data_IF_188632164833
#
_entry.id   IF_188632164833
#
_cell.length_a   1.000
_cell.length_b   1.000
_cell.length_c   1.000
_cell.angle_alpha   90.00
_cell.angle_beta   90.00
_cell.angle_gamma   90.00
#
_symmetry.space_group_name_H-M   'P 1'
#
loop_
_entity.id
_entity.type
_entity.pdbx_description
1 polymer ?
#
# COMPACT_ATOMS: atom_id res chain seq x y z
N UNK A 1 21.67 -8.27 -4.67
CA UNK A 1 20.90 -6.96 -4.85
C UNK A 1 19.67 -6.93 -4.00
N UNK A 2 19.61 -5.35 -4.34
CA UNK A 2 18.55 -5.16 -2.91
C UNK A 2 17.07 -5.55 -3.89
N UNK A 3 16.47 -6.34 -3.57
CA UNK A 3 14.42 -6.27 -4.42
C UNK A 3 13.72 -4.67 -4.18
N UNK A 4 14.48 -3.90 -4.93
CA UNK A 4 13.90 -2.64 -4.68
C UNK A 4 12.47 -2.33 -5.15
N UNK A 5 11.01 -2.24 -4.38
CA UNK A 5 10.27 -1.86 -5.41
C UNK A 5 10.62 -0.51 -5.94
N UNK A 6 9.43 -0.49 -7.30
CA UNK A 6 9.55 0.90 -7.69
C UNK A 6 8.05 0.68 -8.40
N UNK A 7 7.65 1.96 -8.84
CA UNK A 7 6.08 2.40 -9.60
C UNK A 7 6.15 1.33 -10.23
N UNK A 8 5.16 0.68 -10.59
CA UNK A 8 4.56 -0.13 -11.84
C UNK A 8 3.63 0.69 -12.23
N UNK A 9 2.22 0.13 -13.14
CA UNK A 9 0.98 0.92 -13.73
C UNK A 9 0.43 -0.14 -12.91
N UNK A 10 -1.30 1.20 -12.46
CA UNK A 10 -1.60 0.28 -11.50
C UNK A 10 -3.16 0.59 -12.37
N UNK A 11 -3.33 -1.03 -12.30
CA UNK A 11 -4.73 -1.72 -12.90
C UNK A 11 -5.57 -1.98 -11.66
N UNK A 12 -6.76 -0.83 -11.82
CA UNK A 12 -7.52 -1.71 -10.40
C UNK A 12 -8.33 -2.39 -11.19
N UNK A 13 -8.68 -3.17 -10.21
CA UNK A 13 -10.17 -4.67 -10.49
C UNK A 13 -11.41 -3.84 -10.05
N UNK A 14 -12.31 -4.77 -10.28
CA UNK A 14 -13.89 -4.44 -10.67
C UNK A 14 -14.16 -3.84 -9.37
N UNK A 15 -13.43 -3.98 -8.46
CA UNK A 15 -13.99 -2.98 -6.87
C UNK A 15 -13.08 -2.13 -6.73
N UNK A 16 -12.14 -1.70 -7.85
CA UNK A 16 -11.13 -0.58 -7.50
C UNK A 16 -10.18 -0.76 -6.54
N UNK A 17 -10.15 -2.03 -6.37
CA UNK A 17 -8.61 -2.51 -5.77
C UNK A 17 -7.51 -2.91 -6.26
N UNK A 18 -6.01 -2.85 -5.77
CA UNK A 18 -4.98 -3.13 -6.52
C UNK A 18 -3.96 -3.56 -5.53
N UNK A 19 -2.84 -4.11 -5.71
CA UNK A 19 -1.57 -5.06 -5.10
C UNK A 19 -0.71 -4.78 -6.06
N UNK A 20 0.59 -3.89 -5.73
CA UNK A 20 1.62 -4.18 -6.36
C UNK A 20 2.30 -5.30 -6.46
N UNK A 21 2.58 -6.04 -7.81
CA UNK A 21 2.71 -7.19 -8.37
C UNK A 21 3.73 -8.00 -7.16
N UNK A 22 5.10 -7.07 -7.37
CA UNK A 22 6.40 -7.31 -6.72
C UNK A 22 5.75 -7.73 -4.86
N UNK A 23 5.04 -6.79 -4.49
CA UNK A 23 4.67 -6.64 -3.30
C UNK A 23 3.94 -7.96 -3.07
N UNK A 24 3.01 -8.18 -3.43
CA UNK A 24 1.83 -8.89 -4.11
C UNK A 24 2.65 -10.78 -3.64
N UNK A 25 3.62 -10.84 -4.51
CA UNK A 25 4.13 -12.14 -4.80
C UNK A 25 5.00 -12.31 -3.09
N UNK A 26 5.27 -11.08 -2.91
CA UNK A 26 6.84 -11.47 -1.45
C UNK A 26 5.36 -11.58 -0.59
N UNK A 27 4.49 -11.54 -0.22
CA UNK A 27 3.13 -11.76 0.76
C UNK A 27 3.21 -13.35 0.17
N UNK A 28 2.40 -13.86 -1.14
CA UNK A 28 2.01 -15.22 -1.54
C UNK A 28 3.82 -16.21 -0.57
N UNK A 29 4.56 -15.75 -0.83
CA UNK A 29 5.91 -16.66 -0.96
C UNK A 29 6.01 -17.03 0.59
N UNK A 30 5.68 -15.77 1.23
CA UNK A 30 6.00 -15.38 2.95
C UNK A 30 4.82 -15.79 3.96
N UNK A 31 3.85 -15.05 3.23
CA UNK A 31 2.57 -15.16 4.03
C UNK A 31 1.11 -15.68 3.62
N UNK A 32 0.84 -16.49 2.75
CA UNK A 32 -0.14 -17.06 2.09
C UNK A 32 -1.14 -17.31 2.86
N UNK A 33 -0.90 -18.19 4.23
CA UNK A 33 -1.71 -18.45 5.19
C UNK A 33 -2.07 -17.93 6.13
N UNK A 34 -1.74 -16.18 6.46
CA UNK A 34 -1.74 -15.68 7.19
C UNK A 34 -2.71 -14.53 7.08
N UNK A 35 -3.63 -14.12 8.12
CA UNK A 35 -4.47 -13.21 7.99
C UNK A 35 -3.86 -11.92 8.49
N UNK A 36 -3.09 -11.63 9.22
CA UNK A 36 -2.46 -10.58 9.86
C UNK A 36 -0.76 -10.71 10.06
N UNK A 37 -0.17 -9.98 9.46
CA UNK A 37 0.87 -9.40 9.54
C UNK A 37 1.62 -9.22 10.98
N UNK A 38 2.67 -9.59 11.46
CA UNK A 38 3.16 -9.05 12.91
C UNK A 38 3.73 -8.09 12.49
N UNK A 39 4.56 -7.00 13.70
CA UNK A 39 5.27 -5.94 13.44
C UNK A 39 6.95 -6.81 13.02
N UNK A 40 7.13 -7.86 13.50
CA UNK A 40 8.22 -8.25 13.17
C UNK A 40 8.09 -8.93 11.51
N UNK A 41 6.89 -9.18 10.82
CA UNK A 41 6.51 -8.96 9.51
C UNK A 41 7.04 -8.06 8.35
N UNK A 42 6.22 -7.12 9.17
CA UNK A 42 6.40 -5.79 8.42
C UNK A 42 7.41 -5.20 8.19
N UNK A 43 8.26 -5.14 9.39
CA UNK A 43 9.90 -5.50 9.42
C UNK A 43 11.11 -5.73 8.33
N UNK A 44 10.30 -6.49 8.69
CA UNK A 44 11.51 -7.85 7.50
C UNK A 44 10.90 -7.58 6.10
N UNK A 45 9.99 -7.19 5.71
CA UNK A 45 9.01 -7.00 4.81
C UNK A 45 9.83 -5.91 4.21
N UNK A 46 9.82 -4.52 5.01
CA UNK A 46 10.33 -3.46 4.30
C UNK A 46 11.96 -3.18 4.74
N UNK A 47 12.80 -4.06 5.07
CA UNK A 47 14.02 -4.62 4.87
C UNK A 47 14.19 -5.32 3.41
N UNK A 48 13.74 -6.15 3.35
CA UNK A 48 13.63 -6.88 2.09
C UNK A 48 13.41 -6.17 0.87
N UNK A 49 12.70 -4.81 0.68
CA UNK A 49 12.55 -4.25 -0.02
C UNK A 49 13.20 -2.71 0.09
N UNK A 50 13.87 -2.61 0.88
CA UNK A 50 14.82 -1.54 1.28
C UNK A 50 13.62 -0.35 1.01
N UNK A 51 12.36 -0.25 2.22
CA UNK A 51 11.23 0.66 1.65
C UNK A 51 10.98 1.26 3.01
N UNK A 52 10.48 2.16 3.28
CA UNK A 52 9.30 2.93 4.26
C UNK A 52 7.92 2.91 3.86
N UNK A 53 6.99 2.48 4.69
CA UNK A 53 5.53 2.42 3.83
C UNK A 53 4.40 3.60 5.30
N UNK A 54 4.15 4.27 4.11
CA UNK A 54 3.14 4.93 5.21
C UNK A 54 1.35 4.49 4.77
N UNK A 55 0.29 4.96 5.58
CA UNK A 55 -1.02 4.48 5.46
C UNK A 55 -1.78 5.28 5.21
N UNK A 56 -2.69 5.77 4.57
CA UNK A 56 -3.66 6.17 4.06
C UNK A 56 -5.28 5.91 4.29
N UNK A 57 -5.82 5.79 5.67
CA UNK A 57 -7.63 5.21 5.56
C UNK A 57 -8.42 6.15 5.32
N UNK A 58 -9.11 5.43 3.74
CA UNK A 58 -10.47 5.72 3.50
C UNK A 58 -11.15 7.21 4.20
N UNK A 59 -11.46 7.06 5.68
CA UNK A 59 -12.54 7.80 6.31
C UNK A 59 -11.62 9.05 6.67
N UNK A 60 -10.31 8.82 6.96
CA UNK A 60 -9.61 9.57 7.03
C UNK A 60 -9.30 11.07 5.92
N UNK A 61 -10.17 10.20 4.79
CA UNK A 61 -9.03 10.91 3.38
C UNK A 61 -10.49 11.61 2.25
N UNK A 62 -11.34 10.92 2.82
CA UNK A 62 -12.80 11.64 2.02
C UNK A 62 -13.25 12.68 2.81
N UNK A 63 -14.87 13.23 2.46
CA UNK A 63 -15.98 13.79 3.84
C UNK A 63 -16.70 12.10 4.23
N UNK A 64 -17.48 12.71 5.01
CA UNK A 64 -18.67 11.57 5.30
C UNK A 64 -19.36 10.67 4.80
N UNK A 65 -19.52 11.97 3.80
CA UNK A 65 -20.79 11.41 2.53
C UNK A 65 -20.14 11.01 1.21
N UNK A 66 -19.38 10.94 1.45
CA UNK A 66 -17.94 10.09 0.08
C UNK A 66 -17.64 8.91 0.96
N UNK A 67 -17.28 8.40 2.47
CA UNK A 67 -17.12 7.54 2.57
C UNK A 67 -18.20 6.78 2.78
N UNK A 68 -19.12 7.12 3.50
CA UNK A 68 -20.48 6.43 3.06
C UNK A 68 -21.02 5.76 2.15
N UNK A 69 -20.90 6.42 0.71
CA UNK A 69 -21.16 6.17 -1.06
C UNK A 69 -20.33 4.81 -1.07
N UNK A 70 -19.11 4.98 -0.56
CA UNK A 70 -17.79 3.85 -1.47
C UNK A 70 -18.13 3.02 -0.73
N UNK A 71 -17.82 3.09 1.03
CA UNK A 71 -18.42 1.99 1.53
C UNK A 71 -19.55 0.83 1.61
N UNK A 72 -20.81 1.77 1.37
CA UNK A 72 -22.64 1.17 0.77
C UNK A 72 -22.14 0.50 -0.85
N UNK A 73 -21.26 1.01 -1.34
CA UNK A 73 -21.39 0.44 -2.88
C UNK A 73 -20.52 -0.54 -2.98
N UNK A 74 -19.39 -0.50 -1.93
CA UNK A 74 -18.08 -1.57 -2.13
C UNK A 74 -17.22 -1.04 -3.30
N UNK A 75 -17.38 0.44 -3.71
CA UNK A 75 -16.61 0.42 -5.20
C UNK A 75 -15.40 1.54 -4.69
N UNK A 76 -14.36 1.12 -4.66
CA UNK A 76 -13.02 2.28 -4.27
C UNK A 76 -12.48 2.54 -5.70
N UNK A 77 -13.33 2.24 -7.35
CA UNK A 77 -12.77 3.08 -7.94
C UNK A 77 -12.97 4.49 -7.71
N UNK A 78 -14.22 4.98 -6.94
CA UNK A 78 -14.45 6.40 -7.08
C UNK A 78 -13.51 7.27 -5.75
N UNK A 79 -12.48 6.23 -5.04
CA UNK A 79 -11.45 6.73 -4.56
C UNK A 79 -10.02 6.88 -5.04
N UNK A 80 -9.42 7.77 -5.30
CA UNK A 80 -8.16 8.26 -5.60
C UNK A 80 -7.49 8.99 -5.00
N UNK A 81 -7.02 8.13 -3.96
CA UNK A 81 -5.80 8.67 -2.62
C UNK A 81 -4.57 8.79 -3.32
N UNK A 82 -4.15 10.50 -3.01
CA UNK A 82 -3.22 11.03 -3.30
C UNK A 82 -2.16 10.82 -2.53
N UNK A 83 -0.97 10.05 -3.50
CA UNK A 83 0.54 10.15 -2.72
C UNK A 83 0.81 11.02 -1.80
N UNK A 84 1.77 10.63 -0.96
CA UNK A 84 2.81 11.63 -0.42
C UNK A 84 3.66 11.87 -0.70
N UNK A 85 4.43 13.13 -0.95
CA UNK A 85 5.30 13.67 -1.85
C UNK A 85 6.62 12.17 -1.86
N UNK A 86 7.44 11.66 -2.82
CA UNK A 86 8.32 10.51 -3.16
C UNK A 86 7.76 9.14 -2.57
N UNK A 87 6.59 9.10 -2.66
CA UNK A 87 5.95 7.60 -2.58
C UNK A 87 5.22 7.43 -3.93
N UNK A 88 4.76 6.00 -3.75
CA UNK A 88 4.39 5.28 -4.53
C UNK A 88 2.95 4.63 -4.00
N UNK A 89 1.82 4.56 -4.83
CA UNK A 89 0.59 3.39 -4.53
C UNK A 89 1.70 1.70 -4.27
N UNK A 90 1.56 0.93 -3.26
CA UNK A 90 1.98 -0.57 -3.53
C UNK A 90 0.80 -1.03 -3.10
N UNK A 91 -0.40 -0.69 -1.96
CA UNK A 91 -1.66 -1.71 -2.26
C UNK A 91 -3.04 -0.51 -1.81
N UNK A 92 -3.79 -0.83 -2.08
CA UNK A 92 -5.13 0.16 -2.25
C UNK A 92 -6.69 -1.13 -2.09
N UNK A 93 -7.02 -1.21 -1.13
CA UNK A 93 -8.42 -2.46 -0.98
C UNK A 93 -9.04 -2.32 0.30
N UNK A 94 -10.10 -3.39 0.70
CA UNK A 94 -11.09 -3.24 1.92
C UNK A 94 -10.20 -4.05 3.10
N UNK A 95 -10.31 -3.36 3.82
CA UNK A 95 -10.09 -4.25 5.27
C UNK A 95 -11.08 -4.50 6.07
N UNK A 96 -10.49 -5.02 7.42
CA UNK A 96 -12.34 -5.47 8.36
C UNK A 96 -12.87 -3.86 8.61
N UNK A 97 -12.00 -2.91 8.99
CA UNK A 97 -11.81 -1.64 9.55
C UNK A 97 -12.30 -0.77 8.36
N UNK A 98 -12.62 -1.11 7.59
CA UNK A 98 -12.99 -0.26 6.31
C UNK A 98 -12.22 -0.32 5.05
N UNK A 99 -11.66 0.60 4.98
CA UNK A 99 -10.95 0.30 3.35
C UNK A 99 -9.29 1.60 3.45
N UNK A 100 -8.33 0.91 2.93
CA UNK A 100 -6.99 1.69 3.11
C UNK A 100 -5.75 1.42 1.77
N UNK A 101 -5.08 2.41 2.02
CA UNK A 101 -4.25 2.65 0.90
C UNK A 101 -2.93 2.74 1.72
N UNK A 102 -1.77 1.62 0.95
CA UNK A 102 -0.53 2.08 1.57
C UNK A 102 0.16 2.21 0.02
N UNK A 103 1.03 3.10 1.35
CA UNK A 103 2.43 3.96 -0.54
C UNK A 103 3.84 3.52 0.41
N UNK A 104 4.61 3.46 -0.37
CA UNK A 104 6.07 3.16 -0.21
C UNK A 104 6.87 4.17 -0.98
N UNK A 105 8.38 4.22 -0.26
CA UNK A 105 9.39 5.33 -1.10
C UNK A 105 10.62 3.85 -0.35
N UNK A 106 11.32 3.99 -0.91
CA UNK A 106 13.33 3.76 -1.44
C UNK A 106 12.99 3.94 0.29
N UNK A 107 13.70 4.00 1.25
CA UNK A 107 14.18 4.06 2.61
C UNK A 107 15.95 4.74 2.13
N UNK A 108 16.42 5.70 2.22
CA UNK A 108 17.67 6.11 2.03
C UNK A 108 18.18 6.38 3.27
N UNK A 109 18.99 5.41 3.29
CA UNK A 109 20.35 5.57 4.33
C UNK A 109 20.86 7.11 4.05
N UNK A 110 20.81 7.82 5.89
CA UNK A 110 21.29 8.91 5.66
C UNK A 110 23.08 8.83 5.84
N UNK A 111 23.52 9.62 4.84
CA UNK A 111 24.84 9.09 4.83
C UNK A 111 25.27 9.52 3.12
N UNK A 112 24.12 8.94 2.23
CA UNK A 112 24.49 9.07 0.73
C UNK A 112 24.05 10.44 0.27
N UNK A 113 25.28 11.25 0.87
CA UNK A 113 25.20 12.53 0.34
C UNK A 113 25.82 12.39 -1.25
N UNK A 114 25.06 12.88 -2.20
CA UNK A 114 25.42 12.25 -3.80
C UNK A 114 26.53 13.29 -4.10
N UNK A 115 27.49 13.15 -4.89
CA UNK A 115 28.29 13.90 -5.13
C UNK A 115 28.07 15.20 -6.18
#
# INVERSE_FOLDING_TARGET
>A
MINQLKPTEIIRDEMGCWVHPEFLKYLDDNHADQEWLSQGDWDQLKEHFNIVITRLYLEGSVSDDQFLEIMDSSDLSKWDPIAPHGFFLIDIGFTEDGAEALFAKEKLIEGAEQP
#
